data_IF_910251343615
#
_entry.id   IF_910251343615
#
_cell.length_a   1.000
_cell.length_b   1.000
_cell.length_c   1.000
_cell.angle_alpha   90.00
_cell.angle_beta   90.00
_cell.angle_gamma   90.00
#
_symmetry.space_group_name_H-M   'P 1'
#
loop_
_entity.id
_entity.type
_entity.pdbx_description
1 polymer ?
#
# COMPACT_ATOMS: atom_id res chain seq x y z
N UNK A 1 19.20 -7.72 -6.25
CA UNK A 1 17.64 -7.92 -5.37
C UNK A 1 17.39 -6.74 -4.38
N UNK A 2 16.54 -6.29 -4.62
CA UNK A 2 16.19 -4.99 -3.99
C UNK A 2 15.85 -5.34 -2.66
N UNK A 3 16.11 -4.94 -1.90
CA UNK A 3 15.50 -4.81 0.03
C UNK A 3 14.30 -3.83 -0.05
N UNK A 4 12.91 -4.09 0.02
CA UNK A 4 12.28 -3.20 -0.10
C UNK A 4 11.89 -2.68 1.52
N UNK A 5 12.25 -0.96 1.34
CA UNK A 5 12.10 -0.21 2.56
C UNK A 5 11.03 -0.33 3.50
N UNK A 6 10.99 0.49 4.71
CA UNK A 6 9.82 0.63 5.43
C UNK A 6 8.66 1.86 4.39
N UNK A 7 7.81 1.69 4.49
CA UNK A 7 6.94 2.68 3.88
C UNK A 7 6.97 2.60 2.20
N UNK A 8 7.45 1.85 1.80
CA UNK A 8 7.19 1.33 0.09
C UNK A 8 5.98 0.38 -0.03
N UNK A 9 5.33 1.05 -1.11
CA UNK A 9 4.19 -0.02 -1.74
C UNK A 9 5.19 -0.95 -2.53
N UNK A 10 4.35 -2.20 -2.33
CA UNK A 10 4.87 -3.34 -3.28
C UNK A 10 3.72 -4.47 -3.63
N UNK A 11 4.13 -4.89 -5.23
CA UNK A 11 2.71 -5.48 -5.47
C UNK A 11 3.00 -7.17 -5.17
N UNK A 12 2.48 -7.43 -4.00
CA UNK A 12 2.56 -9.18 -3.74
C UNK A 12 1.60 -10.12 -4.12
N UNK A 13 2.21 -10.73 -4.75
CA UNK A 13 0.80 -12.29 -4.72
C UNK A 13 1.22 -12.93 -3.76
N UNK A 14 -0.14 -12.65 -2.89
CA UNK A 14 -0.76 -13.52 -1.72
C UNK A 14 -0.89 -14.73 -2.22
N UNK A 15 -0.38 -15.74 -1.33
CA UNK A 15 -1.02 -17.21 -1.74
C UNK A 15 -1.59 -17.52 -0.75
N UNK A 16 -2.70 -18.24 -0.93
CA UNK A 16 -4.00 -19.11 -0.23
C UNK A 16 -5.08 -18.24 0.03
N UNK A 17 -5.19 -17.42 1.01
CA UNK A 17 -6.21 -16.89 1.63
C UNK A 17 -6.63 -15.65 1.09
N UNK A 18 -5.53 -14.73 0.17
CA UNK A 18 -6.33 -13.55 -0.05
C UNK A 18 -6.07 -13.69 -1.71
N UNK A 19 -6.02 -14.33 -2.27
CA UNK A 19 -6.34 -14.95 -3.95
C UNK A 19 -6.06 -13.87 -4.98
N UNK A 20 -5.47 -12.73 -4.74
CA UNK A 20 -5.64 -11.83 -5.66
C UNK A 20 -3.95 -11.20 -5.18
N UNK A 21 -3.35 -10.77 -6.45
CA UNK A 21 -2.01 -9.73 -6.48
C UNK A 21 -2.78 -8.52 -6.10
N UNK A 22 -1.86 -8.22 -4.80
CA UNK A 22 -2.32 -6.48 -4.01
C UNK A 22 -1.08 -5.78 -3.59
N UNK A 23 -1.62 -4.47 -4.03
CA UNK A 23 -0.37 -3.64 -3.38
C UNK A 23 -0.36 -3.74 -1.98
N UNK A 24 0.79 -4.18 -1.03
CA UNK A 24 1.12 -4.18 -0.19
C UNK A 24 2.27 -3.01 0.56
N UNK A 25 2.13 -2.36 1.44
CA UNK A 25 2.59 -1.73 2.46
C UNK A 25 3.74 -1.82 3.09
N UNK A 26 5.19 -1.52 3.09
CA UNK A 26 6.45 -2.68 3.97
C UNK A 26 6.48 -1.98 5.49
N UNK A 27 6.00 -2.33 6.45
CA UNK A 27 5.64 -1.94 7.54
C UNK A 27 7.50 -2.31 9.04
N UNK A 28 8.36 -3.93 7.98
CA UNK A 28 9.33 -3.78 8.70
C UNK A 28 10.21 -2.67 9.30
N UNK A 29 10.96 -3.07 10.11
CA UNK A 29 12.14 -1.95 10.81
C UNK A 29 13.07 -2.07 10.22
N UNK A 30 13.81 -1.29 9.44
CA UNK A 30 14.87 -1.10 8.89
C UNK A 30 15.93 -2.15 9.49
N UNK A 31 16.37 -1.83 10.98
CA UNK A 31 17.48 -2.36 11.58
C UNK A 31 16.75 -4.24 11.81
N UNK A 32 15.89 -4.32 11.73
CA UNK A 32 15.87 -5.77 11.25
C UNK A 32 16.04 -6.74 10.34
N UNK A 33 17.38 -7.18 10.07
CA UNK A 33 17.53 -8.01 9.06
C UNK A 33 17.01 -9.38 8.99
N UNK A 34 16.44 -9.61 7.96
CA UNK A 34 15.82 -11.28 7.79
C UNK A 34 15.35 -11.87 6.64
N UNK A 35 15.43 -12.89 6.10
CA UNK A 35 15.13 -13.47 4.69
C UNK A 35 14.08 -13.22 4.00
N UNK A 36 12.96 -12.41 5.19
CA UNK A 36 11.48 -12.23 4.91
C UNK A 36 10.98 -10.93 5.09
N UNK A 37 10.26 -9.90 4.19
CA UNK A 37 9.55 -8.84 4.87
C UNK A 37 8.34 -8.75 5.42
N UNK A 38 8.12 -8.50 6.86
CA UNK A 38 6.92 -7.71 6.98
C UNK A 38 6.44 -6.55 6.27
N UNK A 39 4.82 -7.45 5.57
CA UNK A 39 4.05 -6.43 5.06
C UNK A 39 2.87 -6.31 5.36
N UNK A 40 1.62 -5.14 5.26
CA UNK A 40 0.41 -5.11 5.32
C UNK A 40 -0.26 -4.97 3.78
N UNK A 41 -1.22 -5.99 3.47
CA UNK A 41 -2.24 -5.50 2.39
C UNK A 41 -2.83 -4.15 2.00
N UNK A 42 -3.00 -3.90 1.24
CA UNK A 42 -3.68 -2.41 0.91
C UNK A 42 -5.21 -3.22 0.49
N UNK A 43 -6.11 -2.58 1.20
CA UNK A 43 -7.83 -2.90 0.50
C UNK A 43 -8.84 -1.82 0.15
N UNK A 44 -9.86 -1.81 -0.63
CA UNK A 44 -10.59 -1.15 -0.62
C UNK A 44 -11.35 -1.57 0.39
N UNK A 45 -11.76 -0.34 0.96
CA UNK A 45 -12.98 -0.66 2.48
C UNK A 45 -13.44 0.64 2.94
N UNK A 46 -14.22 0.33 4.02
CA UNK A 46 -15.06 1.37 5.33
C UNK A 46 -13.15 1.74 6.38
N UNK A 47 -13.43 2.67 6.48
CA UNK A 47 -12.65 2.86 7.28
C UNK A 47 -12.92 2.21 9.11
N UNK A 48 -12.00 2.13 9.44
CA UNK A 48 -11.93 1.15 10.63
C UNK A 48 -10.93 1.78 11.63
N UNK A 49 -11.31 1.82 13.26
CA UNK A 49 -10.37 2.10 14.20
C UNK A 49 -8.47 1.98 14.26
N UNK A 50 -8.58 0.56 13.44
CA UNK A 50 -7.36 -0.13 13.03
C UNK A 50 -6.95 -0.06 11.53
N UNK A 51 -7.78 0.55 10.48
CA UNK A 51 -7.89 1.21 9.53
C UNK A 51 -7.32 2.25 8.93
N UNK A 52 -5.83 2.66 7.98
CA UNK A 52 -5.49 4.18 7.83
C UNK A 52 -5.81 4.08 6.71
N UNK A 53 -6.19 5.86 6.01
CA UNK A 53 -6.74 6.04 4.99
C UNK A 53 -5.02 6.30 4.23
N UNK A 54 -5.02 5.88 2.87
CA UNK A 54 -3.46 5.92 1.96
C UNK A 54 -4.44 6.88 1.40
N UNK A 55 -4.16 8.02 0.83
CA UNK A 55 -4.47 8.81 -0.47
C UNK A 55 -3.36 8.35 -1.49
N UNK A 56 -4.18 8.06 -2.44
CA UNK A 56 -3.00 8.15 -3.79
C UNK A 56 -2.62 9.32 -4.51
N UNK A 57 -0.95 9.26 -4.73
CA UNK A 57 -0.27 9.83 -5.01
C UNK A 57 0.64 9.42 -6.21
N UNK A 58 1.13 10.50 -6.76
CA UNK A 58 2.16 10.02 -7.85
C UNK A 58 3.43 9.08 -7.26
N UNK A 59 4.05 9.36 -6.04
CA UNK A 59 5.18 8.84 -5.24
C UNK A 59 4.82 7.56 -4.89
N UNK A 60 3.25 6.94 -4.48
CA UNK A 60 3.21 5.65 -4.12
C UNK A 60 2.07 4.68 -5.07
N UNK A 61 2.16 5.33 -6.16
CA UNK A 61 2.04 4.66 -7.29
C UNK A 61 0.84 4.09 -7.35
N UNK A 62 -0.54 4.78 -6.62
CA UNK A 62 -1.98 4.06 -6.43
C UNK A 62 -3.05 5.15 -7.17
N UNK A 63 -2.47 5.88 -7.60
CA UNK A 63 -2.89 6.76 -9.54
C UNK A 63 -3.71 5.81 -9.95
N UNK A 64 -5.37 5.63 -10.09
CA UNK A 64 -5.50 5.30 -11.41
C UNK A 64 -4.91 5.78 -12.82
N UNK A 65 -4.52 4.45 -13.85
CA UNK A 65 -4.04 5.03 -14.80
C UNK A 65 -5.43 5.91 -15.84
N UNK A 66 -4.78 7.09 -16.02
CA UNK A 66 -5.93 7.90 -16.53
C UNK A 66 -6.47 9.13 -15.65
N UNK A 67 -6.52 8.83 -14.36
CA UNK A 67 -6.91 9.98 -13.44
C UNK A 67 -5.86 11.32 -13.06
N UNK A 68 -4.98 11.47 -14.08
CA UNK A 68 -4.01 12.44 -14.64
C UNK A 68 -5.13 14.22 -14.92
N UNK A 69 -6.66 13.93 -14.80
CA UNK A 69 -6.89 15.12 -15.02
C UNK A 69 -8.07 15.21 -13.63
N UNK A 70 -7.42 16.21 -12.75
CA UNK A 70 -8.07 17.35 -11.39
C UNK A 70 -7.84 16.62 -10.01
N UNK A 71 -7.05 17.40 -9.72
CA UNK A 71 -7.34 16.73 -8.26
C UNK A 71 -8.58 16.92 -7.55
N UNK A 72 -8.61 15.78 -7.01
CA UNK A 72 -9.94 15.19 -6.30
C UNK A 72 -9.93 16.47 -4.73
N UNK A 73 -10.39 17.64 -4.71
CA UNK A 73 -10.46 18.38 -3.95
C UNK A 73 -11.27 17.40 -2.29
N UNK A 74 -10.69 16.90 -1.47
CA UNK A 74 -11.45 16.31 -0.66
C UNK A 74 -12.21 17.57 0.88
N UNK A 75 -13.11 17.14 -0.06
CA UNK A 75 -14.33 18.53 1.47
C UNK A 75 -14.32 17.53 2.70
N UNK A 76 -13.99 18.03 3.58
CA UNK A 76 -14.30 17.53 4.47
C UNK A 76 -15.46 17.90 5.17
N UNK A 77 -16.31 16.87 5.11
CA UNK A 77 -17.71 17.05 6.19
C UNK A 77 -17.78 16.21 7.94
#
# INVERSE_FOLDING_TARGET
MVTPARGEIWICQLVKEYGKTRPCVVIQSPEIESGSVLMVPLTDGNLQPWRVAIPPNADNGLLEAGRDREPVAMELR
#
